data_IF_892074769548
#
_entry.id   IF_892074769548
#
_cell.length_a   1.000
_cell.length_b   1.000
_cell.length_c   1.000
_cell.angle_alpha   90.00
_cell.angle_beta   90.00
_cell.angle_gamma   90.00
#
_symmetry.space_group_name_H-M   'P 1'
#
loop_
_entity.id
_entity.type
_entity.pdbx_description
1 polymer ?
#
# COMPACT_ATOMS: atom_id res chain seq x y z
N UNK A 1 37.79 -40.02 13.81
CA UNK A 1 37.68 -38.69 14.22
C UNK A 1 37.80 -37.24 13.71
N UNK A 2 38.67 -37.30 12.59
CA UNK A 2 38.79 -36.18 11.46
C UNK A 2 37.69 -36.10 10.42
N UNK A 3 37.01 -37.56 10.17
CA UNK A 3 36.35 -37.48 8.82
C UNK A 3 34.77 -36.95 9.65
N UNK A 4 34.35 -37.30 11.11
CA UNK A 4 33.26 -36.97 12.24
C UNK A 4 33.50 -35.04 11.66
N UNK A 5 34.19 -34.87 12.52
CA UNK A 5 34.82 -33.14 12.32
C UNK A 5 34.31 -32.49 10.84
N UNK A 6 34.95 -33.11 10.31
CA UNK A 6 34.69 -32.27 8.38
C UNK A 6 33.38 -32.76 7.85
N UNK A 7 32.29 -33.66 8.69
CA UNK A 7 31.18 -33.96 8.34
C UNK A 7 30.56 -33.22 9.27
N UNK A 8 30.35 -32.51 10.33
CA UNK A 8 29.67 -31.89 11.40
C UNK A 8 30.17 -30.14 11.03
N UNK A 9 31.19 -29.78 9.76
CA UNK A 9 31.67 -28.44 9.51
C UNK A 9 31.00 -28.64 8.37
N UNK A 10 30.74 -29.50 7.38
CA UNK A 10 30.16 -29.34 6.86
C UNK A 10 28.30 -29.19 6.57
N UNK A 11 27.84 -29.89 7.59
CA UNK A 11 26.38 -29.40 8.12
C UNK A 11 25.97 -27.87 8.88
N UNK A 12 27.39 -27.51 9.28
CA UNK A 12 26.81 -26.51 10.14
C UNK A 12 26.95 -25.25 8.49
N UNK A 13 27.90 -25.32 8.21
CA UNK A 13 28.14 -24.27 6.72
C UNK A 13 26.83 -24.46 5.56
N UNK A 14 26.17 -25.99 5.54
CA UNK A 14 24.82 -25.73 4.75
C UNK A 14 23.75 -25.23 5.42
N UNK A 15 23.37 -25.03 6.55
CA UNK A 15 22.42 -24.68 7.39
C UNK A 15 23.00 -23.54 7.73
N UNK A 16 23.80 -22.75 7.03
CA UNK A 16 23.46 -20.96 6.59
C UNK A 16 22.93 -20.24 5.65
N UNK A 17 23.00 -21.06 4.97
CA UNK A 17 22.71 -20.57 3.77
C UNK A 17 21.03 -19.96 3.79
N UNK A 18 20.50 -20.39 4.86
CA UNK A 18 18.71 -19.70 4.57
C UNK A 18 18.20 -19.00 4.24
N UNK A 19 17.68 -19.16 2.73
CA UNK A 19 16.91 -18.61 1.57
C UNK A 19 16.68 -17.10 1.69
N UNK A 20 17.96 -16.16 1.57
CA UNK A 20 17.46 -14.99 1.01
C UNK A 20 16.81 -15.56 -0.40
N UNK A 21 15.15 -15.08 -0.71
CA UNK A 21 14.86 -15.22 -1.47
C UNK A 21 15.34 -13.67 -2.08
N UNK A 22 15.55 -14.47 -3.45
CA UNK A 22 16.13 -13.05 -3.99
C UNK A 22 14.68 -12.57 -4.94
N UNK A 23 14.08 -12.03 -4.00
CA UNK A 23 13.12 -10.86 -5.01
C UNK A 23 13.73 -9.67 -4.74
N UNK A 24 13.75 -9.32 -6.46
CA UNK A 24 14.11 -7.76 -7.11
C UNK A 24 13.78 -7.21 -6.21
N UNK A 25 13.48 -7.05 -4.69
CA UNK A 25 12.74 -6.19 -4.13
C UNK A 25 13.08 -4.85 -4.36
N UNK A 26 12.55 -4.20 -4.86
CA UNK A 26 13.02 -2.56 -4.83
C UNK A 26 13.49 -2.01 -3.44
N UNK A 27 14.33 -1.04 -3.40
CA UNK A 27 15.07 -0.54 -2.77
C UNK A 27 14.36 0.26 -0.93
N UNK A 28 14.52 -0.10 0.00
CA UNK A 28 14.12 -0.43 1.08
C UNK A 28 13.90 0.91 1.75
N UNK A 29 13.15 1.27 3.02
CA UNK A 29 12.84 2.39 3.16
C UNK A 29 13.75 3.05 4.56
N UNK A 30 14.75 2.24 4.63
CA UNK A 30 15.79 1.93 5.70
C UNK A 30 15.12 1.82 7.00
N UNK A 31 13.96 1.15 7.50
CA UNK A 31 13.63 0.92 8.47
C UNK A 31 12.69 -1.02 8.74
N UNK A 32 13.47 -1.35 9.42
CA UNK A 32 12.85 -2.91 9.72
C UNK A 32 11.80 -2.86 10.49
N UNK A 33 10.36 -3.65 9.88
CA UNK A 33 9.44 -4.11 10.58
C UNK A 33 9.51 -5.43 11.52
N UNK A 34 10.28 -5.91 12.08
CA UNK A 34 10.75 -7.04 13.14
C UNK A 34 9.37 -6.78 13.72
N UNK A 35 9.94 -5.73 14.38
CA UNK A 35 9.55 -5.56 16.18
C UNK A 35 8.63 -4.07 16.40
N UNK A 36 9.55 -3.08 15.39
CA UNK A 36 8.09 -2.14 15.37
C UNK A 36 7.34 -1.64 14.22
N UNK A 37 6.50 -1.06 14.02
CA UNK A 37 5.73 -1.27 12.30
C UNK A 37 6.97 0.32 11.62
N UNK A 38 6.87 0.30 10.52
CA UNK A 38 7.06 1.44 9.65
C UNK A 38 6.56 2.41 10.53
N UNK A 39 7.24 3.53 10.86
CA UNK A 39 7.12 4.75 12.02
C UNK A 39 7.14 5.69 10.82
N UNK A 40 8.56 6.11 10.88
CA UNK A 40 8.82 7.45 10.48
C UNK A 40 8.66 7.48 8.87
N UNK A 41 8.85 6.43 8.40
CA UNK A 41 8.41 5.80 7.20
C UNK A 41 6.72 6.21 6.23
N UNK A 42 6.31 5.05 7.46
CA UNK A 42 5.13 4.94 7.11
C UNK A 42 4.13 6.38 6.02
N UNK A 43 4.31 7.72 6.57
CA UNK A 43 3.90 8.73 5.87
C UNK A 43 4.40 9.20 4.71
N UNK A 44 5.57 8.73 4.62
CA UNK A 44 6.34 9.03 2.83
C UNK A 44 5.96 7.38 2.29
N UNK A 45 4.36 6.83 2.20
CA UNK A 45 4.10 5.78 1.48
C UNK A 45 4.96 4.42 1.90
N UNK A 46 5.43 3.95 2.73
CA UNK A 46 5.98 2.91 3.07
C UNK A 46 5.34 1.83 3.76
N UNK A 47 5.33 0.65 4.01
CA UNK A 47 4.75 -0.43 4.46
C UNK A 47 5.60 -1.62 4.59
N UNK A 48 5.14 -2.06 5.49
CA UNK A 48 5.76 -3.37 5.79
C UNK A 48 5.55 -4.93 4.92
N UNK A 49 6.74 -5.15 4.68
CA UNK A 49 6.80 -6.78 3.56
C UNK A 49 7.65 -6.83 4.38
N UNK A 50 7.86 -8.11 4.27
CA UNK A 50 9.42 -9.27 4.79
C UNK A 50 9.77 -9.01 5.97
N UNK A 51 9.41 -8.81 7.30
CA UNK A 51 10.37 -7.75 8.23
C UNK A 51 10.91 -6.60 7.71
N UNK A 52 10.91 -6.06 6.53
CA UNK A 52 11.54 -5.15 6.28
C UNK A 52 10.60 -3.67 5.39
N UNK A 53 11.11 -2.82 5.48
CA UNK A 53 9.50 -1.83 5.35
C UNK A 53 10.34 -1.19 3.78
N UNK A 54 9.35 -1.39 2.83
CA UNK A 54 9.21 -0.90 1.56
C UNK A 54 8.24 0.20 1.23
N UNK A 55 8.11 0.92 0.12
CA UNK A 55 7.18 1.68 -0.68
C UNK A 55 6.42 1.18 -1.21
N UNK A 56 4.92 1.36 -1.06
CA UNK A 56 4.09 1.55 -1.18
C UNK A 56 3.83 0.41 -2.55
N UNK A 57 4.29 1.25 -3.49
CA UNK A 57 4.59 1.25 -5.54
C UNK A 57 5.72 0.09 -5.96
N UNK A 58 6.59 -0.09 -5.19
CA UNK A 58 7.16 -1.18 -4.82
C UNK A 58 6.44 -2.41 -4.81
N UNK A 59 5.61 -2.95 -3.31
CA UNK A 59 4.93 -3.77 -3.07
C UNK A 59 4.24 -4.18 -4.17
N UNK A 60 3.21 -3.24 -4.36
CA UNK A 60 1.83 -3.27 -5.34
C UNK A 60 3.04 -3.89 -7.44
N UNK A 61 3.87 -3.60 -7.45
CA UNK A 61 4.95 -4.17 -8.77
C UNK A 61 5.22 -5.15 -8.49
N UNK A 62 5.62 -6.09 -7.48
CA UNK A 62 6.19 -7.11 -6.78
C UNK A 62 4.84 -7.73 -6.99
N UNK A 63 3.93 -7.66 -6.57
CA UNK A 63 2.79 -8.73 -5.78
C UNK A 63 2.38 -9.84 -6.81
N UNK A 64 2.27 -10.72 -6.79
CA UNK A 64 1.27 -12.09 -7.87
C UNK A 64 -0.44 -11.85 -7.38
N UNK A 65 -0.33 -11.78 -6.42
CA UNK A 65 -2.10 -11.55 -5.98
C UNK A 65 -2.08 -10.54 -4.80
N UNK A 66 -3.30 -10.29 -5.07
CA UNK A 66 -4.09 -9.16 -3.29
C UNK A 66 -3.86 -9.91 -2.54
N UNK A 67 -3.36 -10.85 -2.26
CA UNK A 67 -3.43 -11.61 -0.70
C UNK A 67 -2.23 -11.16 -0.19
N UNK A 68 -1.15 -10.80 -1.22
CA UNK A 68 0.20 -10.38 -0.54
C UNK A 68 0.50 -9.73 0.06
N UNK A 69 -0.10 -8.70 0.13
CA UNK A 69 -0.55 -7.56 1.40
C UNK A 69 -1.79 -7.05 1.65
N UNK A 70 -2.32 -7.02 2.92
CA UNK A 70 -3.56 -6.42 3.77
C UNK A 70 -4.10 -5.82 2.24
N UNK A 71 -3.15 -4.39 2.19
CA UNK A 71 -3.59 -3.47 1.64
C UNK A 71 -3.67 -3.15 0.31
N UNK A 72 -3.33 -4.64 -0.65
CA UNK A 72 -3.14 -4.56 -1.89
C UNK A 72 -4.75 -4.71 -2.09
N UNK A 73 -5.36 -4.13 -3.47
CA UNK A 73 -6.63 -4.21 -4.39
C UNK A 73 -6.22 -4.10 -5.43
N UNK A 74 -7.47 -4.83 -6.69
CA UNK A 74 -8.04 -4.60 -7.73
C UNK A 74 -9.20 -4.31 -7.83
N UNK A 75 -9.97 -4.02 -6.98
CA UNK A 75 -11.27 -3.34 -7.16
C UNK A 75 -11.97 -2.72 -5.67
N UNK A 76 -12.22 -1.55 -5.62
CA UNK A 76 -12.75 -1.56 -4.06
C UNK A 76 -13.27 -2.31 -3.67
N UNK A 77 -14.07 -3.31 -3.91
CA UNK A 77 -15.14 -4.26 -3.12
C UNK A 77 -13.61 -5.40 -2.15
N UNK A 78 -11.81 -5.50 -2.72
CA UNK A 78 -11.40 -6.18 -1.86
C UNK A 78 -10.86 -4.96 -0.71
N UNK A 79 -10.98 -3.50 -0.59
CA UNK A 79 -10.37 -2.90 0.33
C UNK A 79 -11.95 -3.05 1.42
N UNK A 80 -13.00 -3.14 1.10
CA UNK A 80 -14.00 -3.63 2.13
C UNK A 80 -14.21 -4.64 2.52
N UNK A 81 -14.36 -6.06 1.60
CA UNK A 81 -13.62 -7.40 1.88
C UNK A 81 -12.88 -7.44 2.97
N UNK A 82 -11.50 -7.11 2.83
CA UNK A 82 -10.42 -6.74 4.17
C UNK A 82 -10.56 -6.41 5.10
N UNK A 83 -11.47 -5.09 5.10
CA UNK A 83 -11.68 -4.11 5.85
C UNK A 83 -10.13 -3.06 5.98
N UNK A 84 -9.89 -2.57 5.23
CA UNK A 84 -8.77 -2.04 5.03
C UNK A 84 -9.02 -0.66 4.31
N UNK A 85 -10.13 -0.58 4.13
CA UNK A 85 -10.75 1.25 2.93
C UNK A 85 -12.45 0.66 2.24
N UNK A 86 -12.17 1.47 2.08
CA UNK A 86 -13.53 1.97 0.63
C UNK A 86 -12.85 2.60 -0.34
N UNK A 87 -11.85 2.56 -0.42
CA UNK A 87 -11.28 3.27 -1.70
C UNK A 87 -9.87 2.43 -2.35
N UNK A 88 -10.13 1.63 -3.31
CA UNK A 88 -8.81 1.48 -4.08
C UNK A 88 -7.98 2.37 -4.78
N UNK A 89 -7.12 3.15 -4.39
CA UNK A 89 -5.77 4.33 -5.78
C UNK A 89 -4.66 2.64 -6.72
N UNK A 90 -5.30 3.18 -7.52
CA UNK A 90 -3.88 2.82 -8.56
C UNK A 90 -2.91 3.94 -8.60
N UNK A 91 -1.80 3.18 -9.00
CA UNK A 91 -0.35 4.14 -8.82
C UNK A 91 -0.24 4.18 -10.04
N UNK A 92 0.10 5.66 -10.72
CA UNK A 92 0.21 6.54 -11.86
C UNK A 92 1.02 5.25 -13.32
N UNK A 93 1.97 4.47 -12.80
CA UNK A 93 2.43 3.62 -13.01
C UNK A 93 2.17 2.13 -14.20
N UNK A 94 1.66 2.21 -15.69
CA UNK A 94 1.19 1.09 -16.17
C UNK A 94 1.77 -0.15 -15.98
N UNK A 95 2.79 -0.37 -15.62
CA UNK A 95 2.77 -1.89 -14.85
C UNK A 95 2.80 -2.52 -13.49
N UNK A 96 1.91 -1.75 -13.03
CA UNK A 96 1.37 -2.03 -11.58
C UNK A 96 -0.06 -2.20 -11.66
N UNK A 97 -0.57 -3.42 -11.53
CA UNK A 97 -1.91 -3.99 -12.00
C UNK A 97 -2.61 -3.82 -10.80
N UNK A 98 -1.89 -3.66 -9.55
CA UNK A 98 -2.83 -3.66 -7.61
C UNK A 98 -2.66 -2.04 -7.72
N UNK A 99 -3.79 -2.08 -6.84
CA UNK A 99 -3.94 -0.36 -6.13
C UNK A 99 -3.43 -0.85 -5.03
N UNK A 100 -3.94 0.51 -4.17
CA UNK A 100 -4.03 0.31 -2.56
C UNK A 100 -4.82 0.78 -1.87
N UNK A 101 -5.49 0.43 -0.86
CA UNK A 101 -6.75 0.73 0.30
C UNK A 101 -6.51 1.90 1.61
N UNK A 102 -7.11 2.38 1.24
CA UNK A 102 -7.27 3.11 2.12
C UNK A 102 -8.98 3.81 2.43
N UNK A 103 -9.01 4.42 3.38
CA UNK A 103 -10.19 5.14 3.82
C UNK A 103 -10.42 6.55 3.22
N UNK A 104 -11.04 6.78 2.17
CA UNK A 104 -11.77 7.87 1.49
C UNK A 104 -12.99 8.37 1.94
N UNK A 105 -13.33 9.38 3.21
CA UNK A 105 -14.15 9.73 3.60
C UNK A 105 -14.92 10.32 2.11
N UNK A 106 -16.02 9.67 1.36
CA UNK A 106 -16.95 10.47 0.69
C UNK A 106 -17.73 11.55 1.49
N UNK A 107 -17.20 11.97 2.15
CA UNK A 107 -18.07 13.18 2.68
C UNK A 107 -18.53 14.28 1.56
N UNK A 108 -19.95 14.29 1.35
CA UNK A 108 -19.86 15.59 -0.09
C UNK A 108 -19.70 16.66 -0.19
N UNK A 109 -17.89 17.03 0.63
CA UNK A 109 -17.14 18.08 0.58
C UNK A 109 -17.02 18.44 -0.86
N UNK A 110 -16.80 17.73 -1.46
CA UNK A 110 -16.08 18.07 -2.97
C UNK A 110 -17.59 18.66 -3.71
N UNK A 111 -18.43 18.02 -3.72
CA UNK A 111 -19.96 17.98 -3.76
C UNK A 111 -20.73 19.06 -3.35
N UNK A 112 -20.53 19.43 -1.94
CA UNK A 112 -20.79 20.58 -0.90
C UNK A 112 -20.22 22.29 -1.88
N UNK A 113 -19.11 21.88 -1.79
CA UNK A 113 -18.40 23.14 -2.21
C UNK A 113 -18.74 23.83 -3.81
N UNK A 114 -18.25 22.95 -4.77
CA UNK A 114 -19.55 22.49 -5.99
C UNK A 114 -21.01 23.17 -5.73
N UNK A 115 -21.61 22.61 -4.90
CA UNK A 115 -23.25 23.08 -5.05
C UNK A 115 -23.45 23.93 -4.60
N UNK A 116 -22.79 24.22 -3.79
CA UNK A 116 -22.86 25.85 -2.80
C UNK A 116 -22.25 26.96 -3.35
N UNK A 117 -21.26 26.68 -4.29
CA UNK A 117 -20.62 27.69 -5.34
C UNK A 117 -22.16 27.60 -6.26
N UNK A 118 -22.37 26.77 -6.80
CA UNK A 118 -23.21 26.81 -7.99
C UNK A 118 -24.89 27.30 -7.27
N UNK A 119 -25.06 26.98 -6.27
CA UNK A 119 -26.16 27.80 -5.93
C UNK A 119 -26.08 29.35 -5.45
N UNK A 120 -25.30 29.54 -5.44
CA UNK A 120 -24.44 30.90 -4.61
C UNK A 120 -24.69 32.17 -5.56
N UNK A 121 -23.84 31.44 -7.20
CA UNK A 121 -23.94 32.25 -8.69
C UNK A 121 -25.40 31.88 -9.00
N UNK A 122 -26.39 30.93 -8.68
CA UNK A 122 -27.39 30.90 -9.12
C UNK A 122 -28.75 31.70 -8.35
N UNK A 123 -28.50 32.43 -7.09
CA UNK A 123 -29.03 33.10 -6.13
C UNK A 123 -28.77 35.05 -6.35
N UNK A 124 -27.89 34.88 -7.47
CA UNK A 124 -27.51 36.56 -6.79
C UNK A 124 -28.32 36.93 -8.93
N UNK A 125 -28.78 36.65 -9.21
CA UNK A 125 -29.91 36.73 -10.29
C UNK A 125 -31.12 37.59 -9.61
N UNK A 126 -31.13 38.84 -9.41
CA UNK A 126 -32.37 39.55 -9.21
C UNK A 126 -33.70 38.78 -9.80
N UNK A 127 -34.06 37.98 -8.98
CA UNK A 127 -35.86 37.66 -9.46
C UNK A 127 -36.50 38.72 -9.57
N UNK A 128 -36.24 40.16 -10.43
CA UNK A 128 -36.79 41.13 -10.78
C UNK A 128 -38.44 40.47 -11.47
N UNK A 129 -39.01 40.05 -10.47
CA UNK A 129 -40.92 40.49 -10.43
C UNK A 129 -41.56 40.58 -12.11
N UNK A 130 -42.16 39.42 -11.72
CA UNK A 130 -43.46 39.26 -12.54
C UNK A 130 -44.52 40.45 -12.96
N UNK A 131 -44.98 40.73 -13.62
CA UNK A 131 -46.32 41.05 -13.84
C UNK A 131 -46.85 41.74 -12.75
#
# INVERSE_FOLDING_TARGET
MAFARLAVIFFLAASVMFAVKETEAGIPCGESCVFIPCTVTALLGCSCKDKVCYKNHVIAAEANTVDDHHLLCKSHEDCFRKGTGNYCAFFPNTNIHYGWCFYAESEGYMLKDFLETSIKDNLEIPMAITN
#
